data_IF_048948008426
#
_entry.id   IF_048948008426
#
_cell.length_a   1.000
_cell.length_b   1.000
_cell.length_c   1.000
_cell.angle_alpha   90.00
_cell.angle_beta   90.00
_cell.angle_gamma   90.00
#
_symmetry.space_group_name_H-M   'P 1'
#
loop_
_entity.id
_entity.type
_entity.pdbx_description
1 polymer ?
#
# COMPACT_ATOMS: atom_id res chain seq x y z
N UNK A 1 12.05 -13.52 -9.60
CA UNK A 1 11.50 -12.26 -8.69
C UNK A 1 11.73 -11.21 -8.95
N UNK A 2 10.98 -10.52 -9.00
CA UNK A 2 10.43 -9.24 -9.29
C UNK A 2 10.54 -8.20 -8.41
N UNK A 3 11.88 -7.33 -8.65
CA UNK A 3 11.55 -6.18 -7.80
C UNK A 3 11.27 -4.56 -8.05
N UNK A 4 10.87 -4.06 -7.40
CA UNK A 4 10.38 -2.58 -7.66
C UNK A 4 11.23 -1.87 -6.34
N UNK A 5 11.34 -0.42 -6.80
CA UNK A 5 11.93 0.40 -5.70
C UNK A 5 11.08 1.71 -6.26
N UNK A 6 10.91 2.73 -5.35
CA UNK A 6 10.35 4.03 -5.46
C UNK A 6 11.09 4.56 -3.87
N UNK A 7 10.94 5.72 -4.28
CA UNK A 7 11.08 6.96 -2.59
C UNK A 7 9.70 7.58 -2.41
N UNK A 8 9.40 7.67 -1.03
CA UNK A 8 7.87 8.09 -0.85
C UNK A 8 8.18 9.12 0.46
N UNK A 9 7.99 10.39 0.11
CA UNK A 9 8.53 11.86 1.18
C UNK A 9 7.67 11.33 2.54
N UNK A 10 8.56 11.38 3.62
CA UNK A 10 7.87 10.97 5.09
C UNK A 10 6.71 11.54 5.42
N UNK A 11 6.34 13.23 4.70
CA UNK A 11 5.31 13.80 5.56
C UNK A 11 4.25 13.20 4.23
N UNK A 12 2.97 12.56 5.22
CA UNK A 12 1.67 11.97 5.20
C UNK A 12 0.99 12.70 3.77
N UNK A 13 0.71 14.04 3.58
CA UNK A 13 0.12 15.26 3.19
C UNK A 13 1.02 15.18 1.38
N UNK A 14 1.54 14.55 1.19
CA UNK A 14 2.36 14.26 -0.70
C UNK A 14 1.35 13.93 -1.33
N UNK A 15 1.10 14.53 -2.13
CA UNK A 15 0.31 14.29 -3.50
C UNK A 15 1.20 14.06 -4.56
N UNK A 16 2.27 14.31 -4.65
CA UNK A 16 3.47 13.85 -5.78
C UNK A 16 3.17 12.97 -6.58
N UNK A 17 3.31 12.66 -8.02
CA UNK A 17 3.33 11.63 -8.26
C UNK A 17 5.09 10.66 -7.64
N UNK A 18 5.02 9.45 -7.78
CA UNK A 18 6.14 8.52 -7.07
C UNK A 18 6.39 8.05 -8.01
N UNK A 19 7.17 7.70 -8.95
CA UNK A 19 8.10 6.69 -9.92
C UNK A 19 8.29 5.45 -9.48
N UNK A 20 7.69 4.28 -9.60
CA UNK A 20 8.31 3.29 -9.28
C UNK A 20 8.97 2.14 -10.39
N UNK A 21 10.27 1.97 -9.89
CA UNK A 21 11.56 1.36 -10.88
C UNK A 21 11.39 0.00 -10.38
N UNK A 22 11.43 -0.69 -12.09
CA UNK A 22 11.99 -2.04 -11.98
C UNK A 22 13.05 -2.16 -12.67
N UNK A 23 14.07 -3.15 -11.56
CA UNK A 23 15.38 -3.19 -12.73
C UNK A 23 15.79 -1.44 -13.16
N UNK A 24 15.50 -0.36 -12.46
CA UNK A 24 16.34 0.98 -12.92
C UNK A 24 15.20 1.33 -14.22
N UNK A 25 14.48 0.54 -14.48
CA UNK A 25 13.20 1.33 -15.73
C UNK A 25 11.55 1.73 -14.91
N UNK A 26 11.27 2.92 -15.54
CA UNK A 26 10.26 3.40 -14.96
C UNK A 26 8.99 2.17 -15.18
N UNK A 27 8.28 1.40 -14.00
CA UNK A 27 7.29 0.49 -14.49
C UNK A 27 5.85 1.07 -13.95
N UNK A 28 5.96 1.82 -12.91
CA UNK A 28 4.30 2.60 -12.42
C UNK A 28 4.63 3.92 -12.20
N UNK A 29 3.65 4.53 -11.63
CA UNK A 29 3.41 5.75 -11.10
C UNK A 29 2.61 5.54 -10.01
N UNK A 30 2.98 5.90 -8.62
CA UNK A 30 2.04 6.01 -7.52
C UNK A 30 1.78 6.88 -6.82
N UNK A 31 0.50 7.79 -6.43
CA UNK A 31 0.19 8.79 -5.85
C UNK A 31 -0.89 8.73 -4.88
N UNK A 32 -0.78 9.78 -4.17
CA UNK A 32 -1.97 10.12 -2.86
C UNK A 32 -2.78 10.70 -3.79
N UNK A 33 -4.29 10.49 -3.55
CA UNK A 33 -5.24 11.72 -4.36
C UNK A 33 -6.38 11.70 -3.53
N UNK A 34 -6.92 12.69 -3.08
CA UNK A 34 -8.22 12.49 -2.69
C UNK A 34 -9.58 13.10 -3.82
N UNK A 35 -10.78 12.55 -3.46
CA UNK A 35 -12.03 12.22 -4.16
C UNK A 35 -12.20 14.26 -4.30
N UNK A 36 -12.10 14.93 -3.69
CA UNK A 36 -11.94 16.06 -3.80
C UNK A 36 -11.38 17.25 -2.93
N UNK A 37 -11.52 18.82 -2.88
CA UNK A 37 -10.72 19.36 -1.88
C UNK A 37 -10.92 19.66 -0.65
N UNK A 38 -12.35 19.67 -0.28
CA UNK A 38 -13.11 19.46 0.89
C UNK A 38 -12.28 18.03 1.50
N UNK A 39 -12.14 17.22 1.32
CA UNK A 39 -11.42 16.24 1.71
C UNK A 39 -9.90 16.55 2.55
N UNK A 40 -8.95 17.02 1.64
CA UNK A 40 -7.98 17.53 1.70
C UNK A 40 -7.90 18.34 2.92
N UNK A 41 -8.79 19.38 2.76
CA UNK A 41 -9.16 20.52 3.87
C UNK A 41 -9.00 20.43 4.77
N UNK A 42 -10.06 18.95 5.45
CA UNK A 42 -10.35 18.34 6.11
C UNK A 42 -9.09 17.47 7.09
N UNK A 43 -8.51 16.20 5.99
CA UNK A 43 -7.72 15.72 6.21
C UNK A 43 -6.76 16.49 6.97
N UNK A 44 -6.11 17.55 6.69
CA UNK A 44 -5.43 18.27 7.55
C UNK A 44 -5.68 18.73 9.51
N UNK A 45 -7.02 18.36 9.10
CA UNK A 45 -7.42 18.65 10.87
C UNK A 45 -7.28 16.96 11.66
N UNK A 46 -6.53 15.74 10.71
CA UNK A 46 -6.56 14.71 11.20
C UNK A 46 -5.06 14.00 11.16
N UNK A 47 -4.28 15.32 11.27
CA UNK A 47 -3.00 14.77 10.82
C UNK A 47 -2.53 14.36 9.27
N UNK A 48 -3.43 14.10 8.16
CA UNK A 48 -3.26 14.00 6.95
C UNK A 48 -3.47 12.04 7.22
N UNK A 49 -4.16 11.20 8.14
CA UNK A 49 -4.59 10.13 8.57
C UNK A 49 -5.77 9.62 8.09
N UNK A 50 -6.69 10.25 7.31
CA UNK A 50 -8.04 10.07 8.11
C UNK A 50 -8.24 9.40 6.70
N UNK A 51 -8.05 10.15 5.45
CA UNK A 51 -8.90 9.86 3.88
C UNK A 51 -7.80 9.36 3.47
N UNK A 52 -6.72 8.63 3.86
CA UNK A 52 -5.61 8.01 2.77
C UNK A 52 -6.69 7.24 1.76
N UNK A 53 -6.18 7.11 0.36
CA UNK A 53 -6.82 6.60 -0.94
C UNK A 53 -5.03 6.65 -1.85
N UNK A 54 -3.97 5.90 -1.85
CA UNK A 54 -3.43 5.49 -3.27
C UNK A 54 -3.79 4.92 -4.33
N UNK A 55 -3.46 5.55 -5.59
CA UNK A 55 -3.57 5.23 -7.10
C UNK A 55 -2.40 4.73 -8.07
N UNK A 56 -1.97 3.49 -8.28
CA UNK A 56 -1.13 3.10 -9.17
C UNK A 56 -1.98 3.09 -10.48
N UNK A 57 -0.89 3.83 -11.53
CA UNK A 57 -0.99 3.90 -12.80
C UNK A 57 0.25 3.69 -13.70
N UNK A 58 -0.21 2.82 -15.03
CA UNK A 58 0.75 2.58 -15.77
C UNK A 58 1.82 3.81 -16.08
N UNK A 59 2.75 3.83 -17.03
CA UNK A 59 3.68 4.21 -17.35
C UNK A 59 2.74 5.50 -18.47
N UNK A 60 1.79 5.06 -18.83
CA UNK A 60 0.85 5.28 -20.18
C UNK A 60 -0.33 6.52 -19.35
N UNK A 61 -0.16 6.86 -17.92
CA UNK A 61 -0.75 7.32 -16.55
C UNK A 61 -2.56 6.70 -16.52
N UNK A 62 -2.81 5.68 -17.22
CA UNK A 62 -3.65 4.86 -16.82
C UNK A 62 -4.17 4.75 -15.12
N UNK A 63 -4.91 4.79 -14.50
CA UNK A 63 -4.89 4.13 -13.08
C UNK A 63 -5.71 2.72 -13.55
N UNK A 64 -4.58 1.85 -12.77
CA UNK A 64 -5.02 0.49 -13.06
C UNK A 64 -5.17 -0.31 -11.47
N UNK A 65 -4.82 0.31 -10.48
CA UNK A 65 -4.96 -0.37 -9.12
C UNK A 65 -5.20 0.98 -7.81
N UNK A 66 -5.84 0.82 -7.28
CA UNK A 66 -6.16 1.70 -5.94
C UNK A 66 -6.34 1.07 -4.18
N UNK A 67 -5.93 1.48 -3.53
CA UNK A 67 -6.01 0.91 -2.05
C UNK A 67 -6.62 2.57 -1.16
N UNK A 68 -7.71 2.43 -0.39
CA UNK A 68 -8.23 3.13 0.02
C UNK A 68 -8.37 3.32 1.74
N UNK A 69 -7.98 4.01 2.93
CA UNK A 69 -8.74 3.83 3.84
C UNK A 69 -9.95 4.11 4.34
N UNK A 70 -10.86 3.10 4.65
CA UNK A 70 -12.66 3.60 4.91
C UNK A 70 -12.67 3.52 6.57
N UNK A 71 -13.16 4.48 7.08
CA UNK A 71 -13.51 4.65 8.26
C UNK A 71 -15.06 4.41 8.39
N UNK A 72 -15.56 3.69 9.04
CA UNK A 72 -17.21 3.94 9.50
C UNK A 72 -17.65 3.59 10.91
N UNK A 73 -18.39 4.23 11.36
CA UNK A 73 -19.11 3.99 12.55
C UNK A 73 -17.89 2.88 13.80
N UNK A 74 -16.81 3.78 13.80
CA UNK A 74 -15.45 3.34 15.19
C UNK A 74 -15.25 2.12 14.55
N UNK A 75 -15.61 1.81 12.97
CA UNK A 75 -14.21 0.06 12.51
C UNK A 75 -13.66 1.24 11.36
N UNK A 76 -12.81 0.27 11.28
CA UNK A 76 -11.33 1.00 10.25
C UNK A 76 -11.67 -0.48 9.60
N UNK A 77 -11.12 -0.34 8.24
CA UNK A 77 -10.54 -1.45 6.71
C UNK A 77 -9.81 -0.96 5.71
N UNK A 78 -8.99 -1.42 4.90
CA UNK A 78 -8.90 -0.65 3.82
C UNK A 78 -9.91 -1.47 2.88
N UNK A 79 -10.11 -0.68 1.93
CA UNK A 79 -10.48 -1.12 0.52
C UNK A 79 -9.54 -1.30 -0.53
N UNK A 80 -8.88 -2.45 -1.44
CA UNK A 80 -8.16 -2.14 -2.42
C UNK A 80 -9.40 -2.33 -3.96
N UNK A 81 -8.63 -1.89 -4.85
CA UNK A 81 -10.02 -2.47 -5.94
C UNK A 81 -8.92 -2.08 -7.50
N UNK A 82 -8.91 -3.29 -7.99
CA UNK A 82 -8.15 -3.28 -9.49
C UNK A 82 -9.16 -2.98 -10.61
N UNK A 83 -8.98 -1.86 -11.24
CA UNK A 83 -9.95 -1.46 -11.90
C UNK A 83 -9.85 -1.85 -13.31
N UNK A 84 -8.92 -2.60 -13.83
CA UNK A 84 -8.82 -3.24 -15.01
C UNK A 84 -10.00 -4.53 -14.90
N UNK A 85 -10.08 -5.29 -13.55
CA UNK A 85 -11.36 -6.58 -13.60
C UNK A 85 -12.44 -6.15 -12.29
N UNK A 86 -12.44 -4.86 -11.97
CA UNK A 86 -13.41 -4.44 -11.07
C UNK A 86 -13.47 -5.37 -10.03
N UNK A 87 -12.48 -5.91 -9.54
CA UNK A 87 -12.10 -6.95 -8.22
C UNK A 87 -11.97 -5.88 -7.23
N UNK A 88 -12.52 -6.35 -5.96
CA UNK A 88 -12.11 -5.65 -4.88
C UNK A 88 -11.64 -6.40 -3.82
N UNK A 89 -11.08 -6.02 -2.71
CA UNK A 89 -10.16 -6.87 -1.69
C UNK A 89 -10.70 -5.75 -0.79
N UNK A 90 -11.24 -6.61 0.51
CA UNK A 90 -10.85 -5.70 1.96
C UNK A 90 -9.94 -6.49 2.52
N UNK A 91 -8.98 -5.51 3.48
CA UNK A 91 -8.01 -5.76 4.01
C UNK A 91 -8.50 -5.72 5.66
N UNK A 92 -8.69 -5.61 6.53
CA UNK A 92 -8.81 -6.42 7.41
C UNK A 92 -7.91 -5.88 8.85
N UNK A 93 -8.03 -5.31 10.30
CA UNK A 93 -7.14 -5.53 11.20
C UNK A 93 -8.02 -6.73 12.09
N UNK A 94 -7.13 -7.57 12.36
CA UNK A 94 -7.40 -8.35 13.39
C UNK A 94 -6.33 -8.44 14.92
N UNK A 95 -6.92 -8.48 15.80
CA UNK A 95 -5.36 -8.73 17.12
C UNK A 95 -5.18 -7.56 17.14
N UNK A 96 -5.97 -5.92 16.77
CA UNK A 96 -5.24 -5.09 17.19
C UNK A 96 -4.63 -4.41 18.36
N UNK A 97 -5.36 -5.25 19.50
CA UNK A 97 -5.26 -5.03 21.04
C UNK A 97 -3.80 -5.21 21.79
N UNK A 98 -2.80 -5.96 21.09
CA UNK A 98 -1.31 -6.58 21.77
C UNK A 98 -0.54 -6.70 21.03
N UNK A 99 0.19 -5.60 20.35
CA UNK A 99 1.73 -6.00 19.39
C UNK A 99 1.50 -5.17 18.10
N UNK A 100 1.83 -5.61 17.52
CA UNK A 100 2.25 -5.40 15.88
C UNK A 100 0.49 -5.90 14.95
N UNK A 101 -0.47 -4.86 14.48
CA UNK A 101 -1.25 -5.47 13.95
C UNK A 101 -1.58 -6.59 12.78
N UNK A 102 -1.92 -7.73 12.71
CA UNK A 102 -2.11 -8.37 11.84
C UNK A 102 -3.43 -7.87 10.65
N UNK A 103 -3.28 -7.90 9.53
CA UNK A 103 -4.09 -7.49 8.64
C UNK A 103 -4.08 -8.87 7.79
N UNK A 104 -5.62 -8.86 7.37
CA UNK A 104 -5.97 -9.96 6.71
C UNK A 104 -6.69 -9.52 4.97
N UNK A 105 -6.54 -9.58 3.85
CA UNK A 105 -6.95 -9.97 2.37
C UNK A 105 -7.79 -10.59 2.36
N UNK A 106 -9.03 -9.95 1.74
CA UNK A 106 -9.94 -11.18 1.48
C UNK A 106 -10.47 -10.50 -0.22
N UNK A 107 -10.37 -11.34 -0.99
CA UNK A 107 -10.85 -11.10 -2.14
C UNK A 107 -12.23 -12.30 -2.45
N UNK A 108 -12.41 -12.28 -3.93
CA UNK A 108 -13.60 -13.01 -4.19
C UNK A 108 -12.91 -14.55 -3.84
N UNK A 109 -11.64 -14.76 -4.38
CA UNK A 109 -10.87 -16.14 -4.81
C UNK A 109 -9.58 -15.65 -4.04
N UNK A 110 -9.18 -14.72 -3.25
CA UNK A 110 -7.99 -14.64 -2.67
C UNK A 110 -7.77 -14.60 -0.90
N UNK A 111 -7.66 -15.28 -0.82
CA UNK A 111 -7.09 -14.87 0.76
C UNK A 111 -5.35 -14.61 1.23
N UNK A 112 -5.61 -13.65 1.44
CA UNK A 112 -4.02 -13.69 2.14
C UNK A 112 -3.56 -12.65 3.27
N UNK A 113 -2.96 -12.92 3.94
CA UNK A 113 -2.25 -12.52 5.36
C UNK A 113 -1.11 -11.19 4.92
N UNK A 114 -1.01 -9.93 5.96
CA UNK A 114 -0.23 -9.48 6.05
C UNK A 114 0.52 -9.61 7.07
N UNK A 115 2.22 -10.04 7.81
CA UNK A 115 2.59 -9.74 8.26
C UNK A 115 3.45 -8.61 8.45
N UNK A 116 3.15 -7.54 9.17
CA UNK A 116 3.74 -6.21 8.94
C UNK A 116 4.86 -5.92 10.30
N UNK A 117 6.18 -5.70 9.59
CA UNK A 117 7.21 -5.19 10.58
C UNK A 117 7.41 -3.99 10.34
N UNK A 118 8.30 -3.43 11.76
CA UNK A 118 8.09 -2.02 11.93
C UNK A 118 9.65 -1.47 10.84
N UNK A 119 10.47 -2.62 11.65
CA UNK A 119 12.19 -1.97 10.32
C UNK A 119 12.34 -3.07 9.93
N UNK A 120 11.70 -4.11 9.89
CA UNK A 120 12.38 -5.09 8.79
C UNK A 120 11.44 -5.29 8.02
N UNK A 121 11.81 -6.50 7.36
CA UNK A 121 10.62 -6.32 6.17
C UNK A 121 9.08 -6.97 6.66
N UNK A 122 8.46 -6.25 5.86
CA UNK A 122 6.97 -6.80 5.89
C UNK A 122 6.42 -7.94 5.43
N UNK A 123 5.69 -8.43 5.26
CA UNK A 123 5.49 -10.22 3.93
C UNK A 123 4.42 -10.11 3.45
N UNK A 124 3.46 -10.60 2.52
CA UNK A 124 2.61 -10.90 2.43
C UNK A 124 2.39 -12.36 1.93
N UNK A 125 2.00 -13.41 3.09
CA UNK A 125 1.66 -14.76 3.02
C UNK A 125 0.54 -15.30 2.53
N UNK A 126 0.58 -16.69 2.12
CA UNK A 126 -0.76 -17.07 1.27
C UNK A 126 -0.59 -18.56 1.86
N UNK A 127 -1.50 -18.93 2.98
CA UNK A 127 -0.89 -20.50 3.65
C UNK A 127 -0.25 -20.70 4.43
N UNK A 128 0.65 -19.41 4.95
CA UNK A 128 2.23 -19.10 5.51
C UNK A 128 3.23 -19.23 4.87
N UNK A 129 2.80 -19.52 3.43
CA UNK A 129 3.65 -19.23 2.62
C UNK A 129 4.03 -17.93 1.86
N UNK A 130 5.50 -16.91 1.83
CA UNK A 130 5.96 -16.05 1.39
C UNK A 130 5.36 -15.71 -0.49
N UNK A 131 4.81 -14.33 -0.65
CA UNK A 131 4.32 -14.47 -1.87
C UNK A 131 4.89 -13.45 -2.22
N UNK A 132 5.45 -12.01 -1.52
CA UNK A 132 5.70 -11.00 -1.55
C UNK A 132 6.15 -10.35 -0.07
N UNK A 133 7.18 -9.46 -0.52
CA UNK A 133 7.67 -8.94 0.77
C UNK A 133 7.85 -7.08 0.53
N UNK A 134 7.95 -6.08 1.27
CA UNK A 134 8.29 -5.00 1.10
C UNK A 134 9.60 -4.57 2.80
N UNK A 135 10.19 -3.51 2.29
CA UNK A 135 10.90 -2.79 3.23
C UNK A 135 10.87 -1.66 2.80
N UNK A 136 10.46 -0.62 3.95
CA UNK A 136 10.70 0.60 3.91
C UNK A 136 11.99 0.89 4.71
N UNK A 137 13.08 2.14 4.46
CA UNK A 137 14.08 2.34 4.84
C UNK A 137 13.73 3.87 5.39
N UNK A 138 13.51 4.41 6.22
CA UNK A 138 13.87 5.99 6.38
C UNK A 138 15.43 6.70 6.18
N UNK A 139 15.63 7.49 5.67
CA UNK A 139 16.55 8.30 5.64
C UNK A 139 16.05 9.90 6.23
N UNK A 140 16.71 10.05 7.10
CA UNK A 140 16.43 11.37 7.81
C UNK A 140 17.32 12.74 7.29
N UNK A 141 18.19 12.25 6.23
CA UNK A 141 18.68 13.77 5.84
C UNK A 141 17.48 14.17 4.21
N UNK A 142 16.89 13.39 4.05
CA UNK A 142 15.83 13.65 2.64
C UNK A 142 14.75 13.52 3.19
N UNK A 143 14.47 13.24 4.14
CA UNK A 143 12.87 12.95 4.70
C UNK A 143 11.99 12.03 4.22
N UNK A 144 12.61 11.05 3.85
CA UNK A 144 11.91 9.88 2.47
C UNK A 144 12.28 8.65 3.20
N UNK A 145 11.26 7.30 2.57
CA UNK A 145 11.25 6.21 2.62
C UNK A 145 11.84 5.64 1.53
N UNK A 146 12.56 5.17 1.76
CA UNK A 146 13.24 4.33 0.22
C UNK A 146 12.50 2.68 0.34
N UNK A 147 11.80 2.55 -0.44
CA UNK A 147 10.76 1.33 -0.72
C UNK A 147 11.57 0.54 -1.37
N UNK A 148 11.34 -1.21 -1.35
CA UNK A 148 12.15 -2.17 -1.96
C UNK A 148 10.66 -3.42 -2.40
N UNK A 149 9.77 -3.27 -2.71
CA UNK A 149 9.36 -4.47 -2.90
C UNK A 149 9.69 -5.54 -3.45
N UNK A 150 9.54 -6.84 -3.07
CA UNK A 150 10.00 -8.09 -3.99
C UNK A 150 8.77 -9.07 -3.90
N UNK A 151 8.53 -9.49 -5.41
CA UNK A 151 7.51 -10.51 -5.44
C UNK A 151 8.23 -11.66 -5.68
N UNK A 152 7.76 -12.87 -5.05
CA UNK A 152 8.18 -14.53 -5.29
C UNK A 152 7.99 -14.90 -6.58
N UNK A 153 8.70 -15.56 -7.01
CA UNK A 153 8.35 -16.18 -8.61
C UNK A 153 6.89 -17.25 -8.66
N UNK A 154 7.30 -18.04 -7.33
CA UNK A 154 6.29 -18.81 -7.17
C UNK A 154 5.16 -18.04 -6.60
N UNK A 155 5.36 -17.01 -6.36
CA UNK A 155 3.17 -16.01 -6.18
C UNK A 155 2.46 -16.03 -7.07
N UNK A 156 1.31 -16.71 -6.67
CA UNK A 156 0.02 -17.05 -7.42
C UNK A 156 -0.20 -15.76 -8.17
N UNK A 157 -0.05 -14.23 -6.83
CA UNK A 157 -0.36 -13.08 -7.93
C UNK A 157 0.85 -12.47 -7.98
N UNK A 158 1.24 -11.77 -9.34
CA UNK A 158 2.18 -11.35 -9.88
C UNK A 158 2.03 -10.12 -10.39
N UNK A 159 0.89 -9.28 -9.75
CA UNK A 159 0.40 -8.37 -10.16
C UNK A 159 1.25 -6.92 -8.93
N UNK A 160 2.12 -6.62 -10.01
CA UNK A 160 2.87 -5.39 -8.61
C UNK A 160 2.26 -4.29 -8.44
N UNK A 161 1.15 -4.09 -8.82
CA UNK A 161 -0.26 -2.70 -8.64
C UNK A 161 -0.90 -3.04 -7.98
N UNK A 162 -1.31 -4.48 -7.43
CA UNK A 162 -1.85 -5.09 -6.30
C UNK A 162 -0.97 -4.63 -4.91
N UNK A 163 -0.05 -5.04 -4.98
CA UNK A 163 0.99 -5.37 -3.60
C UNK A 163 1.45 -3.57 -3.51
N UNK A 164 1.66 -3.11 -4.15
CA UNK A 164 2.52 -1.44 -4.17
C UNK A 164 1.14 -0.69 -3.50
N UNK A 165 -0.22 -0.74 -3.99
CA UNK A 165 -1.37 0.04 -3.37
C UNK A 165 -1.16 -0.55 -1.98
N UNK A 166 -1.34 -1.32 -1.75
CA UNK A 166 -1.69 -1.98 -0.30
C UNK A 166 -0.52 -1.68 0.14
N UNK A 167 0.84 -2.21 -0.12
CA UNK A 167 2.14 -1.81 0.96
C UNK A 167 2.03 -0.19 1.31
N UNK A 168 2.01 0.73 0.34
CA UNK A 168 1.76 2.06 0.42
C UNK A 168 0.42 2.46 1.67
N UNK A 169 -0.63 1.98 1.46
CA UNK A 169 -1.67 2.25 2.09
C UNK A 169 -1.61 1.59 3.44
N UNK A 170 -1.41 1.11 3.77
CA UNK A 170 -0.55 0.29 5.42
C UNK A 170 0.46 0.49 5.86
N UNK A 171 1.96 1.55 5.09
CA UNK A 171 3.15 2.00 5.29
C UNK A 171 2.58 2.02 7.01
N UNK A 172 1.83 2.98 7.37
CA UNK A 172 2.04 3.61 8.34
C UNK A 172 1.19 3.35 9.68
N UNK A 173 0.95 1.94 9.57
CA UNK A 173 0.31 1.17 10.53
C UNK A 173 0.89 0.91 11.54
N UNK A 174 0.37 1.00 12.72
CA UNK A 174 1.91 0.58 13.77
C UNK A 174 2.45 1.97 13.95
N UNK A 175 2.77 2.63 13.33
CA UNK A 175 3.82 3.77 13.59
C UNK A 175 3.43 5.03 14.31
#
# INVERSE_FOLDING_TARGET
>A
MNVFTYEVPARLNATEDIPVLEAGQHAFTLNRVYDNGLKKLLDGYFDYRYFLKYVVKTTEDKAVFMCRKVQRKGRLWYEATDYRTNETYVINYENWRIGVPELFIKGTALEMKIDKAMEDWSAFLISDTLVARWLPVYDEISDTFSMTLEIMPESPVQDAAFFLAIAQSTLFIGA
#
